data_IF_138598098682
#
_entry.id   IF_138598098682
#
_cell.length_a   1.000
_cell.length_b   1.000
_cell.length_c   1.000
_cell.angle_alpha   90.00
_cell.angle_beta   90.00
_cell.angle_gamma   90.00
#
_symmetry.space_group_name_H-M   'P 1'
#
loop_
_entity.id
_entity.type
_entity.pdbx_description
1 polymer ?
#
# COMPACT_ATOMS: atom_id res chain seq x y z
N UNK A 1 -25.18 8.70 7.11
CA UNK A 1 -23.86 9.02 7.20
C UNK A 1 -22.99 8.18 6.79
N UNK A 2 -23.53 7.36 6.30
CA UNK A 2 -22.44 6.38 5.73
C UNK A 2 -22.17 7.08 4.16
N UNK A 3 -22.95 6.99 3.33
CA UNK A 3 -22.93 7.82 1.65
C UNK A 3 -21.83 8.89 1.94
N UNK A 4 -21.75 9.68 2.75
CA UNK A 4 -20.91 10.63 2.78
C UNK A 4 -19.23 10.49 3.22
N UNK A 5 -18.91 9.54 3.99
CA UNK A 5 -17.75 8.68 4.44
C UNK A 5 -17.54 8.02 3.08
N UNK A 6 -18.27 7.15 2.25
CA UNK A 6 -18.08 6.53 1.09
C UNK A 6 -17.59 7.88 -0.23
N UNK A 7 -18.76 8.77 -0.15
CA UNK A 7 -18.40 9.61 -1.31
C UNK A 7 -17.01 10.30 -1.33
N UNK A 8 -16.58 10.37 0.07
CA UNK A 8 -15.28 11.34 0.62
C UNK A 8 -14.48 10.41 0.20
N UNK A 9 -13.85 9.04 0.27
CA UNK A 9 -13.09 7.72 -0.02
C UNK A 9 -13.08 7.75 -1.55
N UNK A 10 -14.07 7.11 -1.89
CA UNK A 10 -13.98 6.80 -3.34
C UNK A 10 -14.51 8.08 -4.66
N UNK A 11 -15.38 8.82 -4.03
CA UNK A 11 -16.45 9.67 -5.15
C UNK A 11 -15.50 10.52 -6.17
N UNK A 12 -14.03 10.62 -5.92
CA UNK A 12 -13.24 11.28 -6.58
C UNK A 12 -12.45 10.23 -7.68
N UNK A 13 -12.62 8.50 -7.06
CA UNK A 13 -11.73 7.97 -8.10
C UNK A 13 -12.20 7.90 -9.85
N UNK A 14 -11.45 8.45 -10.47
CA UNK A 14 -11.37 8.12 -11.92
C UNK A 14 -11.01 6.77 -12.06
N UNK A 15 -11.87 5.63 -12.86
CA UNK A 15 -11.91 4.99 -13.38
C UNK A 15 -11.40 5.01 -15.01
N UNK A 16 -11.59 5.61 -15.77
CA UNK A 16 -10.64 5.94 -16.76
C UNK A 16 -9.12 5.99 -17.13
N UNK A 17 -8.60 5.77 -15.82
CA UNK A 17 -7.04 5.86 -15.91
C UNK A 17 -6.50 4.11 -15.44
N UNK A 18 -6.10 3.67 -16.13
CA UNK A 18 -5.17 2.65 -16.19
C UNK A 18 -4.49 2.14 -14.56
N UNK A 19 -5.49 0.73 -13.89
CA UNK A 19 -4.53 0.81 -12.21
C UNK A 19 -5.30 1.59 -11.17
N UNK A 20 -5.95 2.50 -11.47
CA UNK A 20 -6.51 3.56 -10.82
C UNK A 20 -7.85 3.13 -9.81
N UNK A 21 -8.51 2.41 -10.54
CA UNK A 21 -9.91 1.17 -9.89
C UNK A 21 -10.64 0.92 -11.52
N UNK A 22 -11.49 0.71 -11.18
CA UNK A 22 -12.50 0.14 -12.20
C UNK A 22 -12.78 -1.34 -12.23
N UNK A 23 -13.25 -1.73 -13.50
CA UNK A 23 -13.59 -3.35 -13.81
C UNK A 23 -12.09 -4.42 -14.11
N UNK A 24 -11.05 -2.71 -14.88
CA UNK A 24 -9.92 -3.87 -15.18
C UNK A 24 -9.38 -4.35 -13.89
N UNK A 25 -9.22 -3.26 -12.87
CA UNK A 25 -8.51 -3.76 -11.52
C UNK A 25 -9.55 -5.10 -10.69
N UNK A 26 -10.77 -4.83 -10.53
CA UNK A 26 -11.30 -5.79 -10.33
C UNK A 26 -11.15 -7.18 -10.80
N UNK A 27 -11.15 -7.26 -12.34
CA UNK A 27 -10.78 -8.51 -12.95
C UNK A 27 -9.22 -8.99 -12.98
N UNK A 28 -8.54 -8.11 -12.99
CA UNK A 28 -6.98 -8.24 -12.51
C UNK A 28 -6.72 -9.66 -11.69
N UNK A 29 -7.47 -10.10 -10.61
CA UNK A 29 -7.28 -11.37 -10.12
C UNK A 29 -8.24 -11.80 -9.87
N UNK A 30 -8.65 -13.08 -10.63
CA UNK A 30 -9.72 -13.80 -9.88
C UNK A 30 -10.15 -14.06 -8.54
N UNK A 31 -11.23 -14.17 -7.90
CA UNK A 31 -11.60 -14.19 -7.02
C UNK A 31 -11.32 -14.76 -5.88
N UNK A 32 -11.82 -16.36 -6.56
CA UNK A 32 -10.93 -17.75 -6.08
C UNK A 32 -9.77 -17.32 -5.75
N UNK A 33 -8.42 -17.10 -6.61
CA UNK A 33 -7.26 -16.78 -6.37
C UNK A 33 -6.99 -16.05 -5.14
N UNK A 34 -7.70 -14.63 -5.39
CA UNK A 34 -7.48 -13.93 -4.14
C UNK A 34 -7.71 -14.65 -2.56
N UNK A 35 -8.95 -15.24 -2.59
CA UNK A 35 -9.89 -15.95 -1.63
C UNK A 35 -8.43 -17.30 -1.15
N UNK A 36 -7.70 -18.00 -1.75
CA UNK A 36 -6.92 -19.21 -1.48
C UNK A 36 -5.73 -18.59 -1.28
N UNK A 37 -5.37 -17.22 -1.71
CA UNK A 37 -4.19 -16.97 -0.99
C UNK A 37 -4.55 -16.00 0.31
N UNK A 38 -5.80 -15.35 0.27
CA UNK A 38 -5.90 -15.04 1.85
C UNK A 38 -5.83 -16.50 2.55
N UNK A 39 -6.50 -17.32 2.21
CA UNK A 39 -6.88 -18.44 3.10
C UNK A 39 -5.47 -19.07 3.44
N UNK A 40 -4.78 -19.21 2.89
CA UNK A 40 -3.42 -19.35 2.69
C UNK A 40 -2.41 -18.44 3.39
N UNK A 41 -2.46 -17.42 3.09
CA UNK A 41 -1.32 -16.82 3.46
C UNK A 41 -1.23 -16.20 4.96
N UNK A 42 -2.26 -15.63 5.38
CA UNK A 42 -3.25 -15.09 6.58
C UNK A 42 -2.85 -15.90 7.56
N UNK A 43 -3.51 -17.43 7.72
CA UNK A 43 -3.10 -17.66 8.85
C UNK A 43 -1.45 -18.37 8.89
N UNK A 44 -0.85 -18.47 8.37
CA UNK A 44 0.92 -18.41 7.98
C UNK A 44 1.37 -17.83 8.80
N UNK A 45 0.79 -16.01 8.27
CA UNK A 45 1.40 -14.67 8.75
C UNK A 45 1.20 -14.88 10.40
N UNK A 46 0.14 -15.22 10.35
CA UNK A 46 -0.90 -14.97 11.86
C UNK A 46 0.31 -15.69 13.00
N UNK A 47 0.20 -16.87 12.61
CA UNK A 47 0.99 -18.22 13.30
C UNK A 47 2.71 -17.77 13.44
N UNK A 48 3.17 -17.13 12.40
CA UNK A 48 4.96 -16.55 12.22
C UNK A 48 4.79 -15.19 13.32
N UNK A 49 3.95 -14.76 13.45
CA UNK A 49 3.84 -13.30 14.14
C UNK A 49 3.64 -13.68 15.70
N UNK A 50 2.59 -14.42 15.88
CA UNK A 50 2.35 -14.87 17.40
C UNK A 50 3.50 -15.18 18.08
N UNK A 51 3.90 -16.72 17.46
CA UNK A 51 5.64 -17.12 17.71
C UNK A 51 6.38 -16.31 18.10
N UNK A 52 6.39 -14.81 17.15
CA UNK A 52 7.64 -13.92 17.13
C UNK A 52 7.86 -13.25 18.21
N UNK A 53 6.78 -12.71 18.31
CA UNK A 53 6.24 -11.34 19.30
C UNK A 53 6.70 -11.98 20.74
N UNK A 54 6.77 -12.96 21.36
CA UNK A 54 7.19 -13.35 22.57
C UNK A 54 9.00 -13.38 22.30
N UNK A 55 9.79 -13.48 21.41
CA UNK A 55 11.21 -13.46 20.59
C UNK A 55 11.64 -11.86 20.46
N UNK A 56 11.00 -11.24 20.21
CA UNK A 56 11.23 -9.24 19.82
C UNK A 56 11.78 -9.09 20.97
N UNK A 57 13.03 -9.02 20.93
CA UNK A 57 13.84 -8.02 22.00
C UNK A 57 13.89 -6.61 21.39
N UNK A 58 13.56 -5.41 22.32
CA UNK A 58 13.54 -4.42 21.59
C UNK A 58 14.45 -3.35 22.85
N UNK A 59 15.98 -3.93 22.78
CA UNK A 59 16.87 -3.71 23.81
C UNK A 59 17.48 -2.61 22.94
N UNK A 60 17.85 -1.29 23.31
CA UNK A 60 18.70 -0.41 22.89
C UNK A 60 19.74 -0.09 23.94
N UNK A 61 21.47 -0.22 23.38
CA UNK A 61 22.62 0.57 24.68
C UNK A 61 23.02 2.08 23.98
N UNK A 62 22.66 2.36 22.82
CA UNK A 62 22.93 3.78 22.88
C UNK A 62 22.20 4.42 24.25
N UNK A 63 22.70 5.77 24.19
CA UNK A 63 21.95 6.67 24.85
C UNK A 63 21.96 7.78 23.61
N UNK A 64 20.51 8.92 23.98
CA UNK A 64 19.77 8.92 22.78
C UNK A 64 20.54 10.63 22.63
N UNK A 65 21.19 11.47 21.45
CA UNK A 65 21.23 12.82 21.33
C UNK A 65 20.26 13.74 21.50
N UNK A 66 20.90 14.94 22.54
CA UNK A 66 19.76 15.57 22.50
C UNK A 66 19.05 16.71 21.76
N UNK A 67 18.65 16.41 20.27
CA UNK A 67 19.02 17.51 19.12
C UNK A 67 17.45 18.01 19.50
N UNK A 68 17.14 18.80 18.87
CA UNK A 68 15.30 19.14 18.79
C UNK A 68 14.73 19.03 17.36
N UNK A 69 14.03 17.86 17.74
CA UNK A 69 13.14 17.46 16.62
C UNK A 69 11.87 18.37 15.91
N UNK A 70 11.62 19.11 16.79
CA UNK A 70 10.68 20.03 16.62
C UNK A 70 10.33 20.79 14.82
N UNK A 71 11.14 21.17 14.49
CA UNK A 71 11.74 21.77 12.81
C UNK A 71 11.28 20.48 11.95
N UNK A 72 11.64 19.17 11.99
CA UNK A 72 11.85 17.94 11.65
C UNK A 72 9.76 17.86 11.46
N UNK A 73 9.69 17.40 12.93
CA UNK A 73 8.42 17.27 12.99
C UNK A 73 7.26 18.26 12.21
N UNK A 74 7.52 19.81 12.46
CA UNK A 74 6.63 20.67 11.94
C UNK A 74 6.25 20.56 10.28
N UNK A 75 7.94 20.67 9.33
CA UNK A 75 7.76 20.51 8.50
C UNK A 75 7.39 19.01 7.74
N UNK A 76 7.49 17.83 8.60
CA UNK A 76 6.71 16.69 7.43
C UNK A 76 5.27 16.82 7.95
N UNK A 77 4.68 17.31 8.87
CA UNK A 77 3.57 17.12 9.54
C UNK A 77 2.98 18.26 8.32
N UNK A 78 3.66 19.28 7.78
CA UNK A 78 2.94 20.60 7.02
C UNK A 78 2.90 19.30 5.65
N UNK A 79 4.10 18.75 5.08
CA UNK A 79 4.01 17.89 4.16
C UNK A 79 2.77 16.96 4.08
N UNK A 80 2.68 16.20 5.13
CA UNK A 80 1.69 15.43 4.76
C UNK A 80 0.36 15.74 5.37
N UNK A 81 0.25 17.02 6.19
CA UNK A 81 -1.27 17.78 5.96
C UNK A 81 -1.81 18.11 4.64
N UNK A 82 -0.75 18.92 4.04
CA UNK A 82 -1.12 18.74 2.30
C UNK A 82 -1.44 18.03 1.76
N UNK A 83 -0.59 17.03 1.79
CA UNK A 83 -1.29 15.65 1.28
C UNK A 83 -2.64 14.90 1.39
N UNK A 84 -2.93 15.27 2.84
CA UNK A 84 -4.07 14.43 3.15
C UNK A 84 -5.30 15.61 2.56
N UNK A 85 -4.94 16.89 2.38
CA UNK A 85 -6.21 17.90 1.79
C UNK A 85 -6.32 17.84 0.89
N UNK A 86 -5.01 17.60 0.01
CA UNK A 86 -5.20 17.13 -1.56
C UNK A 86 -6.07 16.00 -1.43
N UNK A 87 -5.97 14.87 -0.83
CA UNK A 87 -6.40 13.97 -1.12
C UNK A 87 -8.27 14.26 -0.86
N UNK A 88 -8.73 14.75 0.22
CA UNK A 88 -10.06 14.68 0.73
C UNK A 88 -10.67 16.10 -0.52
N UNK A 89 -9.76 17.04 -0.98
CA UNK A 89 -10.60 17.79 -2.00
C UNK A 89 -10.89 17.02 -3.28
N UNK A 90 -9.87 16.12 -3.62
CA UNK A 90 -10.17 15.37 -4.87
C UNK A 90 -11.06 14.18 -4.50
N UNK A 91 -11.45 13.96 -3.52
CA UNK A 91 -12.33 12.76 -2.85
C UNK A 91 -11.56 11.27 -2.93
N UNK A 92 -10.53 11.64 -2.98
CA UNK A 92 -10.04 9.75 -2.89
C UNK A 92 -9.10 9.45 -1.97
N UNK A 93 -9.67 9.46 -0.90
CA UNK A 93 -9.22 9.12 0.33
C UNK A 93 -9.25 7.47 0.89
N UNK A 94 -9.66 6.95 0.05
CA UNK A 94 -9.17 5.23 -0.05
C UNK A 94 -7.57 4.73 -0.52
N UNK A 95 -7.14 6.23 -1.14
CA UNK A 95 -5.21 5.72 -1.34
C UNK A 95 -4.58 6.33 0.11
N UNK A 96 -5.40 7.20 1.24
CA UNK A 96 -4.79 7.30 2.42
C UNK A 96 -3.83 5.43 3.08
N UNK A 97 -4.58 4.58 2.87
CA UNK A 97 -4.70 3.23 3.02
C UNK A 97 -3.40 2.93 2.35
N UNK A 98 -3.07 3.30 1.29
CA UNK A 98 -1.54 3.11 0.66
C UNK A 98 -0.79 3.24 1.89
N UNK A 99 0.65 2.08 1.74
CA UNK A 99 1.57 1.94 2.98
C UNK A 99 2.68 3.23 3.11
N UNK A 100 2.83 3.93 2.15
CA UNK A 100 3.41 5.25 2.36
C UNK A 100 2.70 6.40 3.03
N UNK A 101 1.70 6.44 2.81
CA UNK A 101 0.81 6.99 3.77
C UNK A 101 0.66 7.12 4.81
N UNK A 102 0.57 5.67 5.58
CA UNK A 102 0.84 4.81 7.13
C UNK A 102 1.85 4.70 7.78
N UNK A 103 3.02 4.41 6.71
CA UNK A 103 4.32 4.96 7.30
C UNK A 103 4.58 6.36 7.62
N UNK A 104 4.56 7.32 6.77
CA UNK A 104 4.50 8.86 6.61
C UNK A 104 3.73 8.84 8.83
N UNK A 105 2.73 8.47 8.68
CA UNK A 105 2.19 8.89 10.29
C UNK A 105 2.64 8.32 11.45
N UNK A 106 3.06 7.23 10.76
CA UNK A 106 3.88 6.15 11.82
C UNK A 106 5.28 6.88 12.23
N UNK A 107 6.04 7.93 10.84
CA UNK A 107 7.20 8.16 11.53
C UNK A 107 6.83 9.51 11.57
N UNK A 108 5.61 10.42 12.03
CA UNK A 108 5.12 11.66 12.55
C UNK A 108 4.50 11.06 14.05
N UNK A 109 4.28 9.82 14.43
CA UNK A 109 4.44 9.45 16.01
C UNK A 109 5.57 9.30 16.67
N UNK A 110 6.56 8.55 15.89
CA UNK A 110 7.98 8.17 16.04
C UNK A 110 8.63 9.47 16.35
N UNK A 111 8.34 10.49 16.18
CA UNK A 111 9.09 11.92 15.80
C UNK A 111 8.67 12.51 16.83
N UNK A 112 7.28 12.77 17.22
CA UNK A 112 6.81 12.78 18.89
C UNK A 112 7.39 12.08 20.04
N UNK A 113 7.79 10.44 19.64
CA UNK A 113 8.00 9.75 21.20
C UNK A 113 9.41 10.21 21.46
N UNK A 114 9.62 9.85 23.11
CA UNK A 114 10.89 9.75 23.65
C UNK A 114 11.74 8.53 23.36
N UNK A 115 13.11 8.81 22.52
CA UNK A 115 13.96 7.39 22.44
C UNK A 115 14.25 7.12 23.57
N UNK A 116 13.95 7.28 25.12
CA UNK A 116 14.23 5.78 25.84
C UNK A 116 13.05 5.26 25.90
N UNK A 117 11.76 5.64 25.69
CA UNK A 117 10.89 4.62 24.90
C UNK A 117 11.08 3.32 24.42
N UNK A 118 10.46 2.06 25.26
CA UNK A 118 10.87 0.98 23.89
C UNK A 118 9.85 0.44 22.96
N UNK A 119 8.29 1.68 23.37
CA UNK A 119 7.49 1.74 22.34
C UNK A 119 7.96 2.44 20.68
N UNK A 120 8.78 3.21 21.38
CA UNK A 120 9.35 4.01 20.38
C UNK A 120 10.49 3.22 19.34
N UNK A 121 10.86 1.95 20.25
CA UNK A 121 12.26 1.01 19.80
C UNK A 121 11.31 0.19 18.56
N UNK A 122 9.96 -0.16 19.15
CA UNK A 122 9.40 -1.25 18.51
C UNK A 122 8.71 -0.61 17.33
N UNK A 123 8.11 0.58 17.37
CA UNK A 123 7.71 1.03 16.60
C UNK A 123 8.59 1.39 15.22
N UNK A 124 9.99 1.78 15.60
CA UNK A 124 10.44 2.39 14.70
C UNK A 124 11.17 1.23 13.88
N UNK A 125 11.58 -0.20 14.47
CA UNK A 125 11.82 -1.56 13.62
C UNK A 125 10.41 -2.17 13.24
N UNK A 126 9.59 -1.77 12.91
CA UNK A 126 8.32 -1.66 12.39
C UNK A 126 8.31 -1.06 10.94
N UNK A 127 8.66 0.25 11.52
CA UNK A 127 8.52 0.92 10.22
C UNK A 127 9.36 0.78 9.33
N UNK A 128 10.51 -0.10 9.29
CA UNK A 128 11.73 -0.06 8.17
C UNK A 128 11.42 -0.59 7.23
N UNK A 129 10.64 -1.70 7.59
CA UNK A 129 9.73 -3.03 6.97
C UNK A 129 8.86 -2.20 5.94
N UNK A 130 7.99 -1.02 6.62
CA UNK A 130 6.93 -0.69 5.27
C UNK A 130 7.79 0.61 4.29
N UNK A 131 8.86 1.32 4.77
CA UNK A 131 10.04 1.84 3.71
C UNK A 131 10.16 0.84 2.38
N UNK A 132 9.79 -0.05 2.17
CA UNK A 132 10.43 -0.15 0.70
C UNK A 132 9.60 0.27 -0.17
N UNK A 133 8.14 0.38 0.49
CA UNK A 133 6.92 0.77 -0.49
C UNK A 133 7.45 2.62 -1.08
N UNK A 134 7.92 3.23 -0.53
CA UNK A 134 8.39 4.61 -0.75
C UNK A 134 9.29 4.81 -1.90
N UNK A 135 10.63 3.81 -1.76
CA UNK A 135 11.64 3.87 -2.93
C UNK A 135 10.89 3.08 -3.89
N UNK A 136 9.67 2.36 -4.40
CA UNK A 136 9.55 1.98 -5.59
C UNK A 136 8.57 2.91 -5.83
N UNK A 137 7.71 3.68 -5.38
CA UNK A 137 7.13 4.62 -5.33
C UNK A 137 8.23 6.23 -6.13
N UNK A 138 9.33 6.06 -5.73
CA UNK A 138 10.20 6.90 -6.32
C UNK A 138 10.89 6.36 -7.33
N UNK A 139 10.97 5.32 -7.70
CA UNK A 139 11.72 4.60 -8.48
C UNK A 139 10.44 4.34 -9.80
N UNK A 140 9.68 4.67 -9.77
CA UNK A 140 8.06 3.95 -10.40
C UNK A 140 6.96 4.75 -10.23
N UNK A 141 7.21 6.02 -10.66
CA UNK A 141 6.36 7.16 -9.92
C UNK A 141 5.09 7.14 -10.81
N UNK A 142 3.83 7.21 -10.18
CA UNK A 142 2.49 7.33 -10.66
C UNK A 142 2.27 8.57 -10.59
N UNK A 143 2.34 9.36 -11.60
CA UNK A 143 1.42 10.92 -11.55
C UNK A 143 0.22 10.84 -12.89
N UNK A 144 0.27 9.93 -13.22
CA UNK A 144 -0.68 10.42 -14.24
C UNK A 144 -2.42 10.55 -13.42
N UNK A 145 -2.68 10.32 -11.90
CA UNK A 145 -4.00 10.73 -11.31
C UNK A 145 -3.69 11.84 -10.38
N UNK A 146 -2.33 12.69 -10.44
CA UNK A 146 -2.03 13.90 -9.90
C UNK A 146 -2.52 15.11 -10.56
N UNK A 147 -3.53 16.16 -10.64
CA UNK A 147 -4.24 16.71 -11.63
C UNK A 147 -4.30 18.09 -11.06
N UNK A 148 -4.07 18.33 -9.57
CA UNK A 148 -3.75 19.25 -9.08
C UNK A 148 -2.36 20.23 -8.80
N UNK A 149 -2.50 21.47 -9.04
CA UNK A 149 -1.15 22.27 -8.79
C UNK A 149 -0.37 21.79 -7.58
N UNK A 150 0.28 21.29 -7.96
CA UNK A 150 1.08 21.07 -6.44
C UNK A 150 1.25 19.82 -5.71
N UNK A 151 0.33 18.57 -6.41
CA UNK A 151 0.08 16.74 -5.79
C UNK A 151 1.39 16.40 -6.11
N UNK A 152 1.87 16.80 -7.38
CA UNK A 152 3.43 16.51 -7.86
C UNK A 152 4.96 16.76 -6.91
N UNK A 153 4.79 17.88 -6.63
CA UNK A 153 5.70 18.09 -5.89
C UNK A 153 5.40 17.54 -4.13
N UNK A 154 4.61 17.80 -3.93
CA UNK A 154 3.61 16.93 -2.30
C UNK A 154 4.30 15.46 -2.42
N UNK A 155 3.46 15.00 -3.58
CA UNK A 155 4.61 13.74 -3.77
C UNK A 155 5.94 13.24 -3.55
N UNK A 156 6.75 13.90 -4.15
CA UNK A 156 7.98 13.18 -4.01
C UNK A 156 8.56 13.95 -2.64
N UNK A 157 8.24 15.08 -2.45
CA UNK A 157 7.92 15.51 -1.12
C UNK A 157 8.30 14.73 0.13
N UNK A 158 7.46 14.06 0.06
CA UNK A 158 6.39 12.92 0.96
C UNK A 158 7.63 12.05 1.15
N UNK A 159 7.49 10.90 -0.34
CA UNK A 159 8.25 10.31 -0.37
C UNK A 159 9.88 9.86 0.28
N UNK A 160 10.22 11.36 0.15
CA UNK A 160 12.18 11.53 -0.18
C UNK A 160 11.41 11.74 1.27
N UNK A 161 11.41 12.60 2.34
CA UNK A 161 10.55 12.41 3.61
C UNK A 161 10.90 11.01 4.26
N UNK A 162 10.02 10.15 4.08
CA UNK A 162 9.77 8.72 4.44
C UNK A 162 11.18 8.17 4.51
N UNK A 163 11.88 8.20 3.50
CA UNK A 163 13.01 8.04 3.74
C UNK A 163 14.55 8.95 4.49
N UNK A 164 14.28 9.51 4.80
CA UNK A 164 15.28 10.69 5.23
C UNK A 164 14.63 10.98 6.82
N UNK A 165 13.76 10.85 7.28
CA UNK A 165 13.21 10.95 8.51
C UNK A 165 13.92 9.56 9.25
N UNK A 166 14.04 8.61 9.18
CA UNK A 166 14.22 7.13 9.52
C UNK A 166 15.83 7.45 9.86
N UNK A 167 16.80 7.72 8.70
CA UNK A 167 17.96 8.20 8.95
C UNK A 167 18.22 9.18 9.65
N UNK A 168 17.59 9.93 10.05
CA UNK A 168 17.56 11.31 10.91
C UNK A 168 17.23 10.55 12.05
N UNK A 169 16.40 9.53 12.12
CA UNK A 169 16.04 8.87 13.53
C UNK A 169 17.11 8.16 13.76
N UNK A 170 17.98 7.15 13.43
CA UNK A 170 19.30 6.55 13.33
C UNK A 170 20.24 7.23 13.76
N UNK A 171 20.36 8.67 13.38
CA UNK A 171 21.12 8.97 13.69
C UNK A 171 21.52 10.26 14.97
N UNK A 172 20.07 9.88 15.89
CA UNK A 172 19.68 10.38 17.13
C UNK A 172 19.95 9.11 18.30
N UNK A 173 20.21 7.98 17.65
CA UNK A 173 20.78 6.80 18.39
C UNK A 173 19.16 6.94 19.59
N UNK A 174 19.40 5.24 20.26
CA UNK A 174 18.76 5.53 21.60
C UNK A 174 17.51 3.98 21.09
N UNK A 175 16.05 4.55 20.98
CA UNK A 175 15.48 3.26 20.53
C UNK A 175 14.97 3.74 19.11
N UNK A 176 15.78 4.47 18.51
CA UNK A 176 15.88 4.63 17.17
C UNK A 176 17.32 3.72 16.30
N UNK A 177 17.70 2.63 17.35
CA UNK A 177 18.70 2.11 16.91
C UNK A 177 18.03 0.34 15.76
N UNK A 178 18.72 0.50 15.11
CA UNK A 178 17.52 -0.94 13.90
C UNK A 178 18.34 -2.05 15.02
N UNK A 179 17.74 -3.23 14.01
CA UNK A 179 17.83 -4.56 14.55
C UNK A 179 19.26 -5.30 14.70
N UNK A 180 19.87 -6.15 15.09
CA UNK A 180 21.40 -6.81 15.02
C UNK A 180 20.40 -7.25 13.59
N UNK A 181 21.90 -7.75 12.89
CA UNK A 181 22.11 -7.95 11.41
C UNK A 181 22.09 -9.54 11.58
N UNK A 182 21.99 -10.49 13.02
CA UNK A 182 21.89 -11.70 12.81
C UNK A 182 20.21 -11.92 13.45
N UNK A 183 19.32 -11.06 13.59
CA UNK A 183 18.04 -11.18 14.19
C UNK A 183 16.96 -11.14 13.21
N UNK A 184 16.78 -12.27 12.30
CA UNK A 184 15.76 -12.67 11.65
C UNK A 184 14.57 -12.87 12.08
N UNK A 185 14.38 -12.83 13.63
CA UNK A 185 12.93 -12.63 14.21
C UNK A 185 12.56 -11.52 14.00
N UNK A 186 13.23 -9.91 13.99
CA UNK A 186 12.33 -8.78 13.94
C UNK A 186 12.05 -8.94 11.98
N UNK A 187 13.07 -9.52 11.29
CA UNK A 187 12.26 -9.81 9.63
C UNK A 187 11.32 -10.64 9.42
N UNK A 188 11.07 -11.44 9.77
CA UNK A 188 10.29 -12.62 9.57
C UNK A 188 8.53 -11.87 10.60
N UNK A 189 8.60 -11.36 11.99
CA UNK A 189 7.73 -10.38 12.69
C UNK A 189 6.81 -8.88 11.56
N UNK A 190 8.33 -8.37 10.77
CA UNK A 190 8.30 -7.19 9.90
C UNK A 190 7.29 -7.52 8.62
N UNK A 191 7.93 -8.63 8.02
CA UNK A 191 7.15 -8.86 6.79
C UNK A 191 6.12 -9.46 7.11
N UNK A 192 5.92 -10.28 8.21
CA UNK A 192 4.44 -10.92 8.26
C UNK A 192 3.10 -9.71 8.61
N UNK A 193 3.98 -9.07 9.24
CA UNK A 193 3.19 -7.54 9.60
C UNK A 193 2.89 -6.81 8.40
N UNK A 194 3.57 -6.36 7.37
CA UNK A 194 3.37 -5.89 6.33
C UNK A 194 2.52 -6.46 5.57
N UNK A 195 2.68 -8.25 5.09
CA UNK A 195 1.90 -9.51 4.48
C UNK A 195 0.35 -8.97 5.03
N UNK A 196 0.35 -8.93 6.15
CA UNK A 196 -1.00 -9.10 7.04
C UNK A 196 -1.87 -7.64 6.71
N UNK A 197 -1.57 -6.51 6.77
CA UNK A 197 -1.78 -5.49 6.11
C UNK A 197 -2.43 -5.53 4.92
N UNK A 198 -1.34 -5.98 3.94
CA UNK A 198 -2.14 -5.62 2.77
C UNK A 198 -3.40 -6.96 2.39
N UNK A 199 -3.14 -8.06 2.57
CA UNK A 199 -3.90 -9.32 2.74
C UNK A 199 -5.34 -9.37 3.36
N UNK A 200 -5.64 -8.32 4.97
CA UNK A 200 -6.56 -8.05 5.61
C UNK A 200 -6.61 -6.64 5.27
N UNK A 201 -6.07 -5.78 5.10
CA UNK A 201 -6.63 -3.95 5.30
C UNK A 201 -6.78 -3.57 4.03
N UNK A 202 -5.87 -3.87 2.38
CA UNK A 202 -6.27 -3.79 1.38
C UNK A 202 -6.89 -4.33 0.39
N UNK A 203 -6.37 -6.03 0.80
CA UNK A 203 -8.27 -6.75 0.18
C UNK A 203 -8.81 -7.08 0.53
N UNK A 204 -8.92 -6.85 1.83
CA UNK A 204 -10.39 -6.98 2.87
C UNK A 204 -11.13 -5.25 1.90
N UNK A 205 -10.56 -4.43 2.15
CA UNK A 205 -11.22 -2.92 1.68
C UNK A 205 -11.48 -3.24 0.03
N UNK A 206 -10.92 -4.04 -1.39
CA UNK A 206 -11.13 -4.64 -2.28
C UNK A 206 -12.23 -5.65 -2.67
N UNK A 207 -12.58 -6.30 -1.54
CA UNK A 207 -13.53 -7.48 -1.67
C UNK A 207 -15.17 -6.71 -1.18
N UNK A 208 -14.63 -5.54 -0.74
CA UNK A 208 -16.00 -5.33 -0.02
C UNK A 208 -16.52 -4.22 -1.24
N UNK A 209 -15.98 -3.81 -2.05
CA UNK A 209 -16.35 -3.07 -2.96
C UNK A 209 -16.78 -4.37 -4.54
N UNK A 210 -15.93 -5.16 -4.19
CA UNK A 210 -16.65 -6.61 -5.16
C UNK A 210 -18.13 -6.80 -4.70
N UNK A 211 -17.91 -7.40 -3.61
CA UNK A 211 -19.03 -7.27 -2.88
C UNK A 211 -20.82 -6.72 -3.06
N UNK A 212 -19.99 -5.05 -3.10
CA UNK A 212 -20.95 -4.22 -3.75
C UNK A 212 -21.24 -4.22 -4.58
N UNK A 213 -20.66 -4.74 -5.80
CA UNK A 213 -21.22 -4.29 -6.94
C UNK A 213 -21.98 -5.42 -7.68
N UNK A 214 -21.66 -6.60 -7.32
CA UNK A 214 -22.86 -7.60 -7.26
C UNK A 214 -23.85 -7.86 -6.49
N UNK A 215 -23.80 -6.94 -5.55
CA UNK A 215 -25.34 -6.93 -4.90
C UNK A 215 -25.83 -5.95 -5.52
N UNK A 216 -25.47 -4.66 -6.00
CA UNK A 216 -25.90 -4.15 -6.96
C UNK A 216 -26.81 -4.83 -8.23
N UNK A 217 -25.78 -5.30 -8.90
CA UNK A 217 -25.78 -6.05 -10.48
C UNK A 217 -27.33 -7.09 -9.77
N UNK A 218 -27.50 -8.01 -8.87
CA UNK A 218 -28.25 -9.08 -8.06
C UNK A 218 -29.40 -7.99 -7.60
N UNK A 219 -29.48 -7.04 -7.32
CA UNK A 219 -30.36 -6.00 -6.43
C UNK A 219 -31.00 -5.15 -8.08
N UNK A 220 -30.04 -4.45 -9.00
CA UNK A 220 -30.51 -4.59 -10.53
C UNK A 220 -30.98 -5.48 -11.38
N UNK A 221 -31.24 -6.95 -11.56
CA UNK A 221 -31.67 -7.83 -11.67
C UNK A 221 -33.22 -7.83 -11.46
N UNK A 222 -34.09 -7.18 -10.13
CA UNK A 222 -35.50 -6.72 -10.36
C UNK A 222 -36.34 -5.48 -11.04
N UNK A 223 -35.14 -4.89 -11.39
CA UNK A 223 -36.12 -3.57 -11.89
C UNK A 223 -35.22 -3.34 -13.30
N UNK A 224 -35.96 -4.21 -14.78
CA UNK A 224 -36.63 -3.47 -15.75
C UNK A 224 -36.99 -4.52 -16.63
N UNK A 225 -38.05 -5.09 -16.48
CA UNK A 225 -39.22 -5.58 -17.77
C UNK A 225 -39.37 -5.17 -18.85
N UNK A 226 -38.22 -4.69 -20.09
CA UNK A 226 -39.09 -4.29 -21.41
C UNK A 226 -38.93 -5.28 -22.41
N UNK A 227 -39.97 -5.83 -23.41
CA UNK A 227 -39.70 -6.90 -24.34
C UNK A 227 -39.35 -6.64 -25.88
N UNK A 228 -39.42 -7.38 -26.57
CA UNK A 228 -38.11 -7.53 -27.14
C UNK A 228 -37.75 -7.08 -28.17
N UNK A 229 -36.84 -6.90 -29.03
CA UNK A 229 -36.61 -6.66 -30.54
C UNK A 229 -35.38 -7.21 -31.02
N UNK A 230 -35.16 -8.77 -31.56
CA UNK A 230 -34.31 -8.98 -32.53
C UNK A 230 -32.88 -9.08 -32.76
N UNK A 231 -32.94 -10.60 -32.55
CA UNK A 231 -32.07 -12.19 -32.76
C UNK A 231 -31.17 -11.99 -34.24
N UNK A 232 -29.82 -11.66 -33.87
CA UNK A 232 -29.32 -12.58 -34.83
C UNK A 232 -28.26 -13.61 -34.29
N UNK A 233 -28.47 -14.84 -34.46
CA UNK A 233 -27.72 -15.76 -34.01
C UNK A 233 -25.92 -15.61 -34.66
N UNK A 234 -25.51 -16.81 -33.99
CA UNK A 234 -23.61 -17.08 -34.79
C UNK A 234 -22.99 -17.94 -33.65
N UNK A 235 -23.29 -19.16 -34.08
CA UNK A 235 -22.36 -20.20 -33.49
C UNK A 235 -20.94 -20.28 -32.33
N UNK A 236 -21.26 -21.08 -31.46
CA UNK A 236 -20.86 -22.33 -31.30
C UNK A 236 -19.63 -22.52 -31.86
N UNK A 237 -18.21 -23.20 -31.21
CA UNK A 237 -18.28 -24.04 -30.04
C UNK A 237 -16.17 -24.20 -29.74
N UNK A 238 -16.03 -24.50 -28.84
CA UNK A 238 -14.62 -25.15 -27.96
C UNK A 238 -13.86 -24.35 -27.46
N UNK A 239 -13.57 -24.34 -26.28
CA UNK A 239 -13.06 -25.51 -25.42
C UNK A 239 -11.89 -26.19 -25.60
N UNK A 240 -10.78 -25.12 -25.71
CA UNK A 240 -9.41 -25.78 -25.62
C UNK A 240 -8.14 -25.26 -24.68
N UNK A 241 -7.60 -25.96 -23.81
CA UNK A 241 -6.69 -25.77 -22.62
C UNK A 241 -5.53 -24.72 -23.54
N UNK A 242 -5.58 -23.33 -22.33
CA UNK A 242 -4.30 -22.72 -22.59
C UNK A 242 -3.56 -22.64 -21.32
N UNK A 243 -2.99 -23.54 -21.06
CA UNK A 243 -1.72 -23.57 -20.41
C UNK A 243 -0.53 -22.72 -20.81
N UNK A 244 0.12 -22.05 -20.78
CA UNK A 244 1.81 -21.43 -20.82
C UNK A 244 1.61 -20.14 -22.10
N UNK A 245 1.07 -19.31 -21.68
CA UNK A 245 1.82 -18.07 -22.48
C UNK A 245 1.53 -16.59 -21.35
N UNK A 246 2.65 -17.04 -20.54
CA UNK A 246 2.62 -15.02 -19.93
C UNK A 246 4.32 -15.03 -19.50
N UNK A 247 4.81 -15.21 -20.50
CA UNK A 247 6.52 -14.96 -20.22
C UNK A 247 6.69 -13.69 -20.95
N UNK A 248 7.02 -12.59 -20.74
CA UNK A 248 7.18 -11.21 -21.73
C UNK A 248 8.69 -11.47 -22.38
N UNK A 249 8.52 -11.63 -23.71
CA UNK A 249 9.79 -11.99 -24.65
C UNK A 249 10.37 -10.68 -24.48
N UNK A 250 11.30 -10.62 -24.17
CA UNK A 250 12.67 -9.90 -23.86
C UNK A 250 13.62 -9.57 -25.11
N UNK A 251 13.33 -7.91 -25.98
CA UNK A 251 14.11 -7.70 -27.04
C UNK A 251 15.29 -8.12 -27.17
N UNK A 252 15.71 -8.71 -28.31
CA UNK A 252 16.66 -8.79 -28.57
C UNK A 252 17.66 -8.10 -28.69
N UNK A 253 19.07 -7.91 -27.81
CA UNK A 253 19.80 -7.01 -28.10
C UNK A 253 20.25 -7.29 -29.13
N UNK A 254 20.17 -6.07 -30.24
CA UNK A 254 21.79 -6.02 -31.35
C UNK A 254 22.57 -6.40 -31.12
N UNK A 255 23.38 -7.44 -31.94
CA UNK A 255 24.74 -7.68 -31.86
C UNK A 255 26.25 -6.86 -32.21
N UNK A 256 25.40 -5.23 -32.28
CA UNK A 256 26.52 -4.22 -33.07
C UNK A 256 27.25 -3.44 -31.74
N UNK A 257 26.94 -3.73 -30.54
CA UNK A 257 27.06 -2.70 -28.98
C UNK A 257 28.13 -3.64 -27.75
N UNK A 258 29.25 -4.71 -28.68
CA UNK A 258 29.92 -5.27 -27.54
C UNK A 258 31.07 -5.31 -28.39
N UNK A 259 31.52 -4.47 -29.02
CA UNK A 259 32.82 -4.12 -29.48
C UNK A 259 32.92 -2.70 -29.34
N UNK A 260 33.17 -2.65 -27.78
CA UNK A 260 34.35 -0.41 -27.68
C UNK A 260 34.75 -0.93 -26.31
#
# INVERSE_FOLDING_TARGET
MAGIWWDLATGGVNHSIQGNGGEECMTYLPTWQRLCETALFVPLAVRTVLSTIPALDCSFASRPKNDSRYAVLTLYSLIFGAELAFKMISKTGIFLLNPCHITTAMQLVLLTMDANDRRACFLFRLNMYFMPGAFFALAFPILNTRTLPGEVFVYYAQHLAIILVPLYLMYLRGAFEPEKAGDYTWTAFGLCIFLLYHFIVLQGMAMVRISQEKTLDHAGFFRISTPPGKVSEGEGTKGEMMLLKAFPEFPEVPASLLDM
#
